data_IF_642487500006
#
_entry.id   IF_642487500006
#
_cell.length_a   1.000
_cell.length_b   1.000
_cell.length_c   1.000
_cell.angle_alpha   90.00
_cell.angle_beta   90.00
_cell.angle_gamma   90.00
#
_symmetry.space_group_name_H-M   'P 1'
#
loop_
_entity.id
_entity.type
_entity.pdbx_description
1 polymer ?
#
# COMPACT_ATOMS: atom_id res chain seq x y z
N UNK A 1 -58.84 -26.48 -19.86
CA UNK A 1 -58.31 -26.08 -18.25
C UNK A 1 -56.68 -26.69 -18.41
N UNK A 2 -56.25 -25.54 -18.10
CA UNK A 2 -54.68 -24.92 -17.51
C UNK A 2 -53.16 -25.76 -18.35
N UNK A 3 -52.93 -24.69 -18.94
CA UNK A 3 -51.46 -24.40 -19.32
C UNK A 3 -50.73 -24.99 -18.64
N UNK A 4 -49.49 -25.95 -19.12
CA UNK A 4 -48.03 -25.14 -17.83
C UNK A 4 -46.93 -25.03 -18.89
N UNK A 5 -46.97 -23.65 -19.18
CA UNK A 5 -45.43 -22.97 -20.01
C UNK A 5 -44.65 -22.91 -18.57
N UNK A 6 -43.76 -24.14 -18.59
CA UNK A 6 -42.68 -24.34 -17.77
C UNK A 6 -41.39 -23.52 -17.90
N UNK A 7 -41.75 -22.20 -17.61
CA UNK A 7 -41.17 -21.10 -17.87
C UNK A 7 -39.78 -21.64 -17.00
N UNK A 8 -38.66 -21.97 -17.53
CA UNK A 8 -37.02 -22.18 -17.20
C UNK A 8 -36.53 -20.49 -16.90
N UNK A 9 -37.46 -20.13 -16.06
CA UNK A 9 -36.61 -18.07 -15.56
C UNK A 9 -35.39 -18.58 -15.09
N UNK A 10 -33.98 -19.27 -15.62
CA UNK A 10 -32.86 -19.19 -15.17
C UNK A 10 -32.01 -17.96 -15.53
N UNK A 11 -31.88 -16.44 -15.08
CA UNK A 11 -30.98 -15.68 -14.97
C UNK A 11 -29.87 -16.50 -14.90
N UNK A 12 -28.97 -16.95 -15.83
CA UNK A 12 -27.79 -17.38 -15.46
C UNK A 12 -26.94 -16.41 -15.26
N UNK A 13 -26.34 -15.70 -14.64
CA UNK A 13 -25.83 -14.91 -14.53
C UNK A 13 -24.44 -15.24 -14.91
N UNK A 14 -24.39 -14.74 -16.44
CA UNK A 14 -22.89 -14.94 -16.96
C UNK A 14 -21.36 -14.51 -15.65
N UNK A 15 -20.68 -14.71 -15.31
CA UNK A 15 -20.23 -14.27 -14.78
C UNK A 15 -18.84 -13.82 -15.26
N UNK A 16 -18.40 -14.39 -16.05
CA UNK A 16 -16.90 -14.36 -17.66
C UNK A 16 -17.71 -12.98 -18.19
N UNK A 17 -18.71 -13.05 -18.68
CA UNK A 17 -19.02 -11.76 -19.58
C UNK A 17 -19.37 -10.65 -18.72
N UNK A 18 -19.78 -10.39 -17.31
CA UNK A 18 -19.15 -9.16 -16.30
C UNK A 18 -17.77 -9.00 -16.29
N UNK A 19 -16.93 -10.00 -16.04
CA UNK A 19 -15.69 -9.24 -15.49
C UNK A 19 -15.21 -9.03 -17.24
N UNK A 20 -15.41 -9.32 -18.13
CA UNK A 20 -14.56 -9.32 -19.69
C UNK A 20 -15.69 -7.48 -19.81
N UNK A 21 -16.38 -6.96 -19.13
CA UNK A 21 -17.49 -5.73 -19.40
C UNK A 21 -16.57 -4.90 -18.18
N UNK A 22 -16.46 -5.38 -17.15
CA UNK A 22 -15.59 -5.12 -15.76
C UNK A 22 -14.04 -3.87 -16.47
N UNK A 23 -13.65 -5.08 -16.80
CA UNK A 23 -12.42 -4.95 -17.65
C UNK A 23 -11.73 -3.90 -18.45
N UNK A 24 -12.46 -3.67 -19.09
CA UNK A 24 -13.25 -2.82 -20.37
C UNK A 24 -13.69 -1.31 -20.14
N UNK A 25 -14.15 -1.58 -18.75
CA UNK A 25 -14.91 -0.21 -18.55
C UNK A 25 -13.72 0.94 -18.32
N UNK A 26 -14.10 2.47 -18.07
CA UNK A 26 -12.94 3.69 -17.72
C UNK A 26 -12.23 3.04 -16.41
N UNK A 27 -10.81 2.81 -16.52
CA UNK A 27 -9.91 2.76 -15.48
C UNK A 27 -9.92 4.19 -14.75
N UNK A 28 -10.84 4.60 -14.13
CA UNK A 28 -9.93 6.11 -13.23
C UNK A 28 -9.22 6.38 -12.68
N UNK A 29 -8.32 5.44 -11.98
CA UNK A 29 -7.52 5.02 -11.57
C UNK A 29 -5.97 4.60 -12.32
N UNK A 30 -5.07 5.12 -12.77
CA UNK A 30 -4.16 4.38 -12.96
C UNK A 30 -3.10 3.25 -12.50
N UNK A 31 -3.21 3.57 -10.90
CA UNK A 31 -1.94 2.80 -10.18
C UNK A 31 -3.91 3.06 -8.50
N UNK A 32 -4.62 2.20 -8.52
CA UNK A 32 -4.66 1.88 -7.20
C UNK A 32 -4.66 1.69 -5.83
N UNK A 33 -3.10 0.77 -6.40
CA UNK A 33 -2.34 0.56 -5.14
C UNK A 33 -1.80 1.99 -4.06
N UNK A 34 -1.65 2.94 -5.22
CA UNK A 34 -0.87 4.10 -4.54
C UNK A 34 -2.02 4.62 -3.24
N UNK A 35 -2.77 4.32 -3.49
CA UNK A 35 -3.97 5.38 -2.51
C UNK A 35 -4.40 3.84 -1.39
N UNK A 36 -4.24 3.27 -1.21
CA UNK A 36 -3.62 2.43 -0.28
C UNK A 36 -3.17 2.80 0.88
N UNK A 37 -3.43 2.84 2.14
CA UNK A 37 -2.58 3.21 3.14
C UNK A 37 -1.47 2.84 3.29
N UNK A 38 -1.36 1.25 2.95
CA UNK A 38 -0.24 0.28 2.86
C UNK A 38 1.04 0.93 2.36
N UNK A 39 0.97 1.56 0.99
CA UNK A 39 1.35 2.38 0.47
C UNK A 39 2.56 3.09 0.44
N UNK A 40 4.14 2.36 0.56
CA UNK A 40 5.05 3.19 0.79
C UNK A 40 5.76 3.95 -0.23
N UNK A 41 5.44 5.23 -0.40
CA UNK A 41 5.80 5.94 -1.58
C UNK A 41 7.35 5.79 -1.57
N UNK A 42 8.22 5.68 -2.67
CA UNK A 42 9.61 5.95 -3.08
C UNK A 42 9.87 7.00 -1.83
N UNK A 43 9.23 8.41 -2.53
CA UNK A 43 10.35 9.95 -1.86
C UNK A 43 8.95 9.80 -0.93
N UNK A 44 9.75 10.59 0.06
CA UNK A 44 8.53 11.93 1.32
C UNK A 44 9.07 13.07 0.95
N UNK A 45 8.36 13.74 0.41
CA UNK A 45 9.24 15.78 0.33
C UNK A 45 8.92 16.62 1.47
N UNK A 46 9.70 17.04 1.82
CA UNK A 46 10.01 17.91 2.92
C UNK A 46 10.12 16.94 3.97
N UNK A 47 10.26 15.70 4.10
CA UNK A 47 10.66 15.15 5.50
C UNK A 47 12.34 14.50 5.24
N UNK A 48 13.29 15.26 4.36
CA UNK A 48 14.77 15.18 4.52
C UNK A 48 15.28 15.26 5.48
N UNK A 49 15.36 16.26 6.20
CA UNK A 49 15.97 16.35 7.52
C UNK A 49 15.53 15.50 8.70
N UNK A 50 14.43 15.18 8.96
CA UNK A 50 13.63 14.04 9.83
C UNK A 50 14.31 12.42 9.31
N UNK A 51 14.39 12.27 7.67
CA UNK A 51 14.94 11.09 7.35
C UNK A 51 16.71 11.14 8.15
N UNK A 52 17.10 11.91 7.51
CA UNK A 52 18.67 11.85 7.98
C UNK A 52 18.59 11.69 9.61
N UNK A 53 18.55 12.22 10.19
CA UNK A 53 18.09 12.27 11.63
C UNK A 53 17.66 10.21 11.75
N UNK A 54 17.05 9.84 11.48
CA UNK A 54 16.38 8.79 11.84
C UNK A 54 17.71 7.58 11.19
N UNK A 55 17.94 8.09 9.84
CA UNK A 55 18.71 7.07 9.65
C UNK A 55 20.27 7.06 10.11
N UNK A 56 20.85 8.81 10.54
CA UNK A 56 22.12 8.48 11.35
C UNK A 56 22.09 7.44 12.21
N UNK A 57 20.62 7.41 13.26
CA UNK A 57 20.20 6.87 14.19
C UNK A 57 20.33 5.40 14.36
N UNK A 58 20.16 4.84 13.27
CA UNK A 58 19.62 3.79 13.03
C UNK A 58 20.90 2.80 11.88
N UNK A 59 21.98 3.51 11.13
CA UNK A 59 22.87 3.14 10.44
C UNK A 59 23.89 2.23 11.43
N UNK A 60 23.90 2.60 12.66
CA UNK A 60 24.57 1.14 13.67
C UNK A 60 24.07 0.27 12.99
N UNK A 61 22.99 0.14 13.02
CA UNK A 61 22.45 -1.51 12.92
C UNK A 61 22.78 -2.01 11.29
N UNK A 62 23.24 -1.13 10.85
CA UNK A 62 24.29 -2.13 9.16
C UNK A 62 25.62 -2.53 10.17
N UNK A 63 25.79 -2.21 10.65
CA UNK A 63 27.75 -2.69 11.16
C UNK A 63 27.11 -3.77 12.34
N UNK A 64 25.56 -4.32 12.70
CA UNK A 64 25.54 -5.15 13.60
C UNK A 64 25.16 -4.69 15.23
N UNK A 65 25.52 -3.12 15.03
CA UNK A 65 25.11 -2.73 16.58
C UNK A 65 23.88 -2.21 16.90
N UNK A 66 23.60 -2.15 18.02
CA UNK A 66 22.23 -2.27 18.30
C UNK A 66 21.72 -0.90 18.77
N UNK A 67 20.83 0.10 17.62
CA UNK A 67 20.86 1.23 17.80
C UNK A 67 19.59 1.83 19.40
N UNK A 68 20.06 3.07 19.01
CA UNK A 68 19.84 4.04 20.51
C UNK A 68 17.89 4.14 20.03
N UNK A 69 17.24 3.68 21.39
CA UNK A 69 15.60 3.87 20.95
C UNK A 69 15.26 5.41 20.69
N UNK A 70 14.36 6.00 19.66
CA UNK A 70 14.07 7.00 19.49
C UNK A 70 12.34 7.10 19.77
N UNK A 71 11.62 8.08 20.00
CA UNK A 71 10.15 8.42 19.60
C UNK A 71 10.03 9.41 18.57
N UNK A 72 9.03 9.31 17.56
CA UNK A 72 9.03 10.31 16.88
C UNK A 72 7.11 10.75 17.35
N UNK A 73 7.37 12.39 17.68
CA UNK A 73 5.95 12.63 17.97
C UNK A 73 5.13 14.01 16.88
N UNK A 74 3.99 14.13 16.93
CA UNK A 74 3.56 15.09 16.21
C UNK A 74 2.22 15.10 16.10
N UNK A 75 2.03 15.67 15.00
CA UNK A 75 0.20 16.26 14.74
C UNK A 75 -0.05 14.73 13.58
N UNK A 76 -1.47 13.96 14.15
CA UNK A 76 -1.71 13.43 13.13
C UNK A 76 -1.91 13.39 11.94
N UNK A 77 -1.70 12.70 10.57
CA UNK A 77 -1.73 12.93 9.19
C UNK A 77 -0.29 13.35 8.44
N UNK A 78 0.60 13.68 9.63
CA UNK A 78 1.49 14.33 9.25
C UNK A 78 2.79 13.27 8.65
N UNK A 79 2.71 11.91 8.81
CA UNK A 79 3.18 11.42 7.68
C UNK A 79 4.56 10.40 8.58
N UNK A 80 4.35 10.74 10.01
CA UNK A 80 5.20 10.40 11.25
C UNK A 80 5.46 8.56 10.58
N UNK A 81 4.62 7.68 10.46
CA UNK A 81 4.32 6.38 10.45
C UNK A 81 4.68 5.70 9.08
N UNK A 82 4.23 6.50 7.88
CA UNK A 82 5.31 6.45 6.10
C UNK A 82 6.72 6.89 6.71
N UNK A 83 7.39 7.83 7.35
CA UNK A 83 8.90 8.10 6.72
C UNK A 83 9.29 6.94 8.05
N UNK A 84 8.67 6.54 9.18
CA UNK A 84 9.62 5.11 9.99
C UNK A 84 9.32 3.85 9.03
N UNK A 85 8.22 3.87 8.59
CA UNK A 85 8.00 2.46 7.45
C UNK A 85 9.56 2.83 6.37
N UNK A 86 9.11 3.66 5.71
CA UNK A 86 10.08 4.19 4.45
C UNK A 86 11.68 3.70 4.88
N UNK A 87 12.21 4.12 6.28
CA UNK A 87 13.37 3.89 6.68
C UNK A 87 13.50 2.42 6.99
N UNK A 88 12.67 2.06 7.74
CA UNK A 88 12.69 0.60 7.65
C UNK A 88 12.84 -0.56 6.60
N UNK A 89 12.44 -0.30 5.65
CA UNK A 89 12.61 -0.59 3.86
C UNK A 89 14.04 -0.50 3.86
N UNK A 90 14.09 0.51 3.72
CA UNK A 90 15.43 1.30 3.16
C UNK A 90 17.01 0.17 4.12
N UNK A 91 16.78 0.32 5.46
CA UNK A 91 17.79 -0.78 6.09
C UNK A 91 17.61 -2.03 5.77
N UNK A 92 16.59 -2.96 5.71
CA UNK A 92 15.81 -4.22 5.67
C UNK A 92 16.76 -4.45 4.48
N UNK A 93 16.86 -3.36 3.34
CA UNK A 93 17.22 -3.77 2.11
C UNK A 93 18.88 -3.76 1.94
N UNK A 94 19.26 -2.97 2.79
CA UNK A 94 21.07 -2.86 2.91
C UNK A 94 21.19 -3.70 3.79
N UNK A 95 20.59 -4.17 4.97
CA UNK A 95 20.86 -5.36 5.56
C UNK A 95 21.17 -6.69 4.97
N UNK A 96 20.35 -7.03 3.59
CA UNK A 96 20.49 -8.15 3.12
C UNK A 96 21.84 -8.86 1.98
N UNK A 97 22.83 -8.03 2.34
CA UNK A 97 24.09 -8.13 1.58
C UNK A 97 25.01 -9.02 2.22
#
# INVERSE_FOLDING_TARGET
MLTNQNKKGMFSFNIDKFYQDYLKGPKLFKNREALEPSFIPNELPHRNSEIEKIAGITACALEGDVPANFLCYGMTGTGKTATVRYISQKLAQHCTS
#
